data_IF_888616557457
#
_entry.id   IF_888616557457
#
_cell.length_a   1.000
_cell.length_b   1.000
_cell.length_c   1.000
_cell.angle_alpha   90.00
_cell.angle_beta   90.00
_cell.angle_gamma   90.00
#
_symmetry.space_group_name_H-M   'P 1'
#
loop_
_entity.id
_entity.type
_entity.pdbx_description
1 polymer ?
#
# COMPACT_ATOMS: atom_id res chain seq x y z
N UNK A 1 -0.42 -6.24 -15.50
CA UNK A 1 0.99 -6.07 -14.54
C UNK A 1 0.71 -7.46 -14.01
N UNK A 2 0.28 -8.32 -13.43
CA UNK A 2 0.74 -9.72 -12.64
C UNK A 2 1.89 -10.47 -13.44
N UNK A 3 1.31 -10.72 -15.03
CA UNK A 3 2.11 -11.31 -16.25
C UNK A 3 3.73 -10.81 -16.21
N UNK A 4 3.55 -9.55 -16.33
CA UNK A 4 4.85 -8.89 -16.57
C UNK A 4 6.03 -9.17 -15.43
N UNK A 5 5.31 -8.97 -14.07
CA UNK A 5 6.30 -8.98 -13.16
C UNK A 5 6.83 -9.96 -12.68
N UNK A 6 6.04 -11.21 -12.87
CA UNK A 6 6.59 -12.50 -13.46
C UNK A 6 7.22 -12.72 -14.49
N UNK A 7 7.38 -12.68 -15.47
CA UNK A 7 8.18 -12.08 -16.58
C UNK A 7 9.45 -11.52 -16.45
N UNK A 8 9.62 -10.73 -15.93
CA UNK A 8 10.75 -10.17 -15.22
C UNK A 8 11.51 -10.33 -14.06
N UNK A 9 10.32 -11.21 -13.30
CA UNK A 9 11.14 -12.05 -12.69
C UNK A 9 11.90 -13.46 -12.40
N UNK A 10 11.17 -13.94 -13.56
CA UNK A 10 11.85 -15.31 -14.38
C UNK A 10 12.95 -15.11 -14.80
N UNK A 11 13.05 -14.29 -15.90
CA UNK A 11 14.40 -13.49 -16.72
C UNK A 11 15.38 -12.45 -15.54
N UNK A 12 15.04 -12.07 -14.72
CA UNK A 12 16.03 -11.51 -14.17
C UNK A 12 16.79 -12.21 -12.75
N UNK A 13 15.88 -13.05 -12.34
CA UNK A 13 16.61 -14.02 -11.31
C UNK A 13 16.40 -15.41 -11.60
N UNK A 14 16.61 -15.58 -13.21
CA UNK A 14 16.68 -17.10 -13.99
C UNK A 14 17.52 -17.94 -12.91
N UNK A 15 16.21 -19.13 -12.90
CA UNK A 15 16.42 -20.40 -12.00
C UNK A 15 15.96 -20.36 -10.84
N UNK A 16 15.96 -18.93 -9.85
CA UNK A 16 14.96 -19.29 -8.38
C UNK A 16 13.40 -20.08 -8.25
N UNK A 17 13.07 -20.74 -7.62
CA UNK A 17 11.69 -21.35 -8.01
C UNK A 17 11.03 -20.03 -7.92
N UNK A 18 9.65 -20.62 -7.94
CA UNK A 18 8.51 -20.00 -7.47
C UNK A 18 7.99 -19.30 -6.19
N UNK A 19 9.24 -20.06 -5.16
CA UNK A 19 9.53 -19.78 -3.61
C UNK A 19 9.51 -18.58 -3.28
N UNK A 20 9.73 -17.57 -4.32
CA UNK A 20 10.26 -16.09 -3.67
C UNK A 20 11.46 -15.98 -2.30
N UNK A 21 11.79 -14.94 -2.25
CA UNK A 21 12.54 -14.37 -1.44
C UNK A 21 13.05 -15.56 -0.29
N UNK A 22 12.30 -16.44 0.40
CA UNK A 22 12.66 -17.41 1.29
C UNK A 22 13.93 -18.89 0.42
N UNK A 23 13.66 -19.15 -0.87
CA UNK A 23 14.70 -20.22 -1.32
C UNK A 23 15.87 -19.47 -1.10
N UNK A 24 16.00 -17.84 -1.55
CA UNK A 24 17.33 -17.19 -1.67
C UNK A 24 18.10 -17.19 0.23
N UNK A 25 17.14 -17.62 1.18
CA UNK A 25 17.52 -17.73 2.18
C UNK A 25 18.61 -18.93 2.43
N UNK A 26 17.71 -20.05 1.73
CA UNK A 26 18.92 -21.81 1.81
C UNK A 26 20.02 -21.67 1.10
N UNK A 27 20.28 -20.47 -0.16
CA UNK A 27 22.01 -20.54 -0.61
C UNK A 27 23.07 -20.14 -0.10
N UNK A 28 24.14 -20.45 -0.39
CA UNK A 28 25.66 -20.07 0.03
C UNK A 28 25.69 -18.64 -0.46
N UNK A 29 25.70 -17.43 0.34
CA UNK A 29 25.67 -15.81 0.11
C UNK A 29 26.65 -15.70 -1.20
N UNK A 30 27.57 -16.88 -0.96
CA UNK A 30 28.87 -16.00 -2.01
C UNK A 30 28.67 -16.55 -3.26
N UNK A 31 27.77 -17.15 -3.29
CA UNK A 31 27.43 -17.42 -5.14
C UNK A 31 26.60 -16.62 -5.52
N UNK A 32 25.43 -16.11 -4.56
CA UNK A 32 23.83 -15.29 -4.94
C UNK A 32 24.23 -13.99 -4.92
N UNK A 33 25.16 -13.36 -3.61
CA UNK A 33 25.60 -11.70 -3.11
C UNK A 33 25.30 -10.99 -4.73
N UNK A 34 26.17 -11.19 -5.73
CA UNK A 34 26.43 -10.44 -7.05
C UNK A 34 25.09 -10.22 -7.61
N UNK A 35 23.50 -11.57 -7.40
CA UNK A 35 22.15 -10.94 -8.05
C UNK A 35 21.18 -10.25 -7.26
N UNK A 36 21.51 -10.73 -5.67
CA UNK A 36 20.54 -10.20 -4.53
C UNK A 36 20.92 -8.67 -4.83
N UNK A 37 22.37 -7.97 -4.99
CA UNK A 37 22.72 -6.96 -4.86
C UNK A 37 22.19 -6.06 -6.11
N UNK A 38 22.80 -6.37 -7.39
CA UNK A 38 22.72 -5.91 -8.91
C UNK A 38 21.18 -5.81 -9.41
N UNK A 39 20.57 -6.91 -8.92
CA UNK A 39 19.01 -6.70 -9.82
C UNK A 39 18.21 -5.58 -9.40
N UNK A 40 18.32 -5.10 -7.87
CA UNK A 40 17.49 -4.58 -7.49
C UNK A 40 17.80 -2.89 -7.81
N UNK A 41 19.13 -3.23 -8.07
CA UNK A 41 19.99 -1.53 -8.48
C UNK A 41 19.95 -1.60 -10.19
N UNK A 42 19.86 -2.06 -11.50
CA UNK A 42 19.24 -2.31 -12.76
C UNK A 42 17.86 -1.78 -12.65
N UNK A 43 16.76 -2.67 -11.57
CA UNK A 43 15.54 -2.40 -11.70
C UNK A 43 15.32 -0.60 -11.27
N UNK A 44 16.09 -0.09 -10.25
CA UNK A 44 16.41 1.18 -9.91
C UNK A 44 16.72 2.06 -11.12
N UNK A 45 17.80 1.69 -11.43
CA UNK A 45 18.50 2.83 -12.98
C UNK A 45 17.41 2.55 -14.19
N UNK A 46 16.55 1.39 -14.19
CA UNK A 46 15.43 1.45 -15.38
C UNK A 46 14.61 2.34 -15.25
N UNK A 47 13.45 2.49 -13.86
CA UNK A 47 12.65 2.91 -13.17
C UNK A 47 12.88 4.63 -13.40
N UNK A 48 14.62 4.80 -13.22
CA UNK A 48 14.69 6.03 -12.84
C UNK A 48 14.40 6.63 -14.36
N UNK A 49 15.43 6.22 -15.56
CA UNK A 49 15.14 6.50 -16.66
C UNK A 49 14.08 6.73 -16.80
N UNK A 50 12.96 5.86 -16.98
CA UNK A 50 11.37 6.15 -17.31
C UNK A 50 10.77 7.42 -16.56
N UNK A 51 11.09 7.88 -15.39
CA UNK A 51 11.04 8.88 -14.40
C UNK A 51 11.54 9.99 -15.02
N UNK A 52 12.82 10.07 -16.10
CA UNK A 52 13.38 11.38 -16.50
C UNK A 52 12.85 11.57 -17.96
N UNK A 53 12.33 10.69 -18.67
CA UNK A 53 11.38 10.88 -19.47
C UNK A 53 10.58 11.01 -19.55
N UNK A 54 9.50 10.54 -18.10
CA UNK A 54 8.27 10.98 -18.15
C UNK A 54 8.45 12.53 -17.82
N UNK A 55 9.29 13.27 -16.86
CA UNK A 55 9.52 14.94 -16.97
C UNK A 55 10.07 15.64 -17.45
N UNK A 56 10.63 14.43 -18.47
CA UNK A 56 11.09 15.95 -19.72
C UNK A 56 10.06 15.84 -20.76
N UNK A 57 9.03 14.70 -20.86
CA UNK A 57 7.98 15.11 -21.96
C UNK A 57 6.72 15.98 -21.01
N UNK A 58 6.98 16.64 -19.85
CA UNK A 58 6.62 17.14 -18.94
C UNK A 58 5.99 18.54 -19.46
N UNK A 59 7.78 18.40 -18.74
CA UNK A 59 8.28 19.90 -19.09
C UNK A 59 8.41 20.07 -20.73
N UNK A 60 8.25 19.68 -21.81
CA UNK A 60 7.99 19.80 -23.48
C UNK A 60 6.50 20.44 -23.15
N UNK A 61 5.91 19.58 -22.37
CA UNK A 61 4.27 19.97 -22.45
C UNK A 61 3.89 21.31 -21.92
N UNK A 62 4.32 21.79 -20.90
CA UNK A 62 4.52 23.12 -20.22
C UNK A 62 5.35 23.98 -21.09
N UNK A 63 6.02 24.11 -21.39
CA UNK A 63 6.68 24.77 -22.50
C UNK A 63 6.16 25.06 -23.93
N UNK A 64 5.05 23.60 -24.46
CA UNK A 64 4.47 24.35 -25.59
C UNK A 64 2.80 24.47 -25.39
N UNK A 65 2.60 24.52 -24.32
CA UNK A 65 1.18 24.73 -24.31
C UNK A 65 0.95 26.58 -23.57
N UNK A 66 0.90 27.29 -24.70
CA UNK A 66 0.56 28.55 -24.37
C UNK A 66 -1.27 28.65 -25.09
N UNK A 67 -1.52 28.01 -24.54
CA UNK A 67 -3.22 27.62 -25.25
C UNK A 67 -3.71 26.23 -24.56
N UNK A 68 -4.91 26.74 -23.75
CA UNK A 68 -5.42 25.20 -23.13
C UNK A 68 -6.69 24.41 -24.32
N UNK A 69 -6.13 23.84 -25.40
CA UNK A 69 -6.96 23.52 -25.96
C UNK A 69 -7.66 21.82 -25.41
N UNK A 70 -8.87 22.00 -25.24
CA UNK A 70 -9.47 21.10 -24.81
C UNK A 70 -10.10 19.73 -25.58
N UNK A 71 -8.74 19.12 -26.01
CA UNK A 71 -8.48 18.04 -26.52
C UNK A 71 -8.43 17.07 -25.89
N UNK A 72 -8.52 15.93 -26.10
CA UNK A 72 -7.95 14.41 -24.97
C UNK A 72 -6.82 14.39 -24.81
N UNK A 73 -6.18 14.63 -23.47
CA UNK A 73 -4.75 14.73 -23.15
C UNK A 73 -3.91 13.10 -23.62
N UNK A 74 -4.02 12.72 -24.55
CA UNK A 74 -3.11 11.62 -25.28
C UNK A 74 -2.39 10.83 -23.59
N UNK A 75 -1.47 12.10 -23.16
CA UNK A 75 -0.51 11.87 -22.08
C UNK A 75 -1.22 11.58 -21.04
N UNK A 76 -2.17 12.54 -20.71
CA UNK A 76 -3.02 11.49 -19.58
C UNK A 76 -3.90 10.23 -19.54
N UNK A 77 -3.47 9.69 -20.90
CA UNK A 77 -4.11 8.16 -21.17
C UNK A 77 -2.81 7.37 -20.80
N UNK A 78 -1.93 7.93 -21.52
CA UNK A 78 -0.44 7.01 -21.66
C UNK A 78 0.49 7.32 -19.94
N UNK A 79 0.31 8.46 -19.27
CA UNK A 79 0.90 7.74 -18.07
C UNK A 79 0.68 6.94 -16.75
N UNK A 80 -0.39 6.57 -16.99
CA UNK A 80 -0.83 4.92 -16.30
C UNK A 80 -0.48 3.54 -16.67
N UNK A 81 -0.40 3.73 -17.84
CA UNK A 81 0.45 2.37 -18.61
C UNK A 81 2.10 2.51 -18.46
N UNK A 82 2.64 3.73 -18.25
CA UNK A 82 3.64 4.19 -18.14
C UNK A 82 4.21 3.72 -16.30
N UNK A 83 3.34 4.01 -15.71
CA UNK A 83 3.17 3.87 -14.50
C UNK A 83 3.42 2.03 -13.38
N UNK A 84 2.31 1.74 -14.28
CA UNK A 84 1.90 0.32 -14.51
C UNK A 84 3.59 -0.82 -15.27
N UNK A 85 4.09 -0.13 -16.37
CA UNK A 85 5.94 -0.65 -16.70
C UNK A 85 6.67 -0.51 -15.60
N UNK A 86 6.56 0.34 -14.83
CA UNK A 86 7.81 1.26 -13.84
C UNK A 86 7.27 0.39 -12.50
N UNK A 87 5.99 -0.19 -12.35
CA UNK A 87 5.59 -0.79 -11.10
C UNK A 87 6.19 -2.22 -11.15
N UNK A 88 5.99 -2.60 -12.44
CA UNK A 88 6.45 -4.14 -13.14
C UNK A 88 7.44 -4.50 -12.67
N UNK A 89 8.79 -3.03 -13.65
CA UNK A 89 10.28 -3.27 -13.27
C UNK A 89 10.79 -3.65 -12.06
N UNK A 90 9.70 -2.23 -10.84
CA UNK A 90 10.29 -2.68 -9.85
C UNK A 90 9.97 -3.51 -8.76
N UNK A 91 8.99 -4.47 -9.13
CA UNK A 91 8.74 -5.63 -8.40
C UNK A 91 9.35 -6.90 -8.77
N UNK A 92 9.61 -6.56 -10.23
CA UNK A 92 9.91 -8.20 -10.53
C UNK A 92 11.78 -8.35 -10.68
N UNK A 93 12.63 -6.66 -10.51
CA UNK A 93 13.91 -6.75 -9.64
C UNK A 93 13.81 -6.81 -8.08
N UNK A 94 12.83 -7.18 -8.00
CA UNK A 94 12.58 -7.53 -5.91
C UNK A 94 12.72 -6.30 -5.48
N UNK A 95 12.14 -5.12 -5.65
CA UNK A 95 12.06 -4.06 -4.73
C UNK A 95 10.53 -4.32 -3.56
N UNK A 96 10.69 -3.98 -2.49
CA UNK A 96 10.22 -4.41 -1.38
C UNK A 96 8.92 -3.55 -1.66
N UNK A 97 8.09 -3.86 -2.27
CA UNK A 97 7.10 -3.17 -2.29
C UNK A 97 5.60 -4.06 -3.60
N UNK A 98 4.23 -3.60 -3.35
CA UNK A 98 3.52 -4.69 -3.60
C UNK A 98 2.85 -3.98 -5.02
N UNK A 99 1.77 -4.92 -5.83
CA UNK A 99 1.48 -4.60 -7.32
C UNK A 99 0.64 -3.67 -7.07
N UNK A 100 -0.39 -3.91 -5.24
CA UNK A 100 -2.16 -2.94 -5.62
C UNK A 100 -1.94 -1.73 -5.29
N UNK A 101 -0.91 -1.25 -5.31
CA UNK A 101 -1.12 0.52 -5.79
C UNK A 101 -1.10 0.92 -7.16
N UNK A 102 0.12 0.34 -7.93
CA UNK A 102 -0.24 -0.06 -9.20
C UNK A 102 -1.69 -0.23 -10.13
N UNK A 103 -1.97 -1.31 -9.71
CA UNK A 103 -3.28 -1.70 -10.24
C UNK A 103 -4.99 -0.98 -9.52
N UNK A 104 -4.78 -0.25 -8.62
CA UNK A 104 -5.49 0.54 -8.33
C UNK A 104 -5.72 2.17 -9.00
N UNK A 105 -4.00 2.22 -8.98
CA UNK A 105 -3.72 3.35 -10.41
C UNK A 105 -4.41 2.99 -11.84
N UNK A 106 -4.32 2.36 -12.26
CA UNK A 106 -4.53 1.31 -13.58
C UNK A 106 -6.19 1.42 -13.37
N UNK A 107 -6.45 0.95 -12.65
CA UNK A 107 -8.16 0.65 -12.61
C UNK A 107 -8.86 2.46 -12.75
N UNK A 108 -7.72 3.31 -12.24
CA UNK A 108 -8.67 4.55 -11.67
C UNK A 108 -8.49 5.61 -13.18
N UNK A 109 -7.18 5.25 -13.55
CA UNK A 109 -7.13 5.78 -15.02
C UNK A 109 -8.02 5.54 -16.31
N UNK A 110 -7.80 4.10 -16.15
CA UNK A 110 -8.97 3.52 -17.23
C UNK A 110 -10.45 4.18 -16.99
N UNK A 111 -11.03 3.96 -15.72
CA UNK A 111 -12.03 4.83 -15.42
C UNK A 111 -12.19 5.88 -15.99
N UNK A 112 -11.04 7.67 -15.62
CA UNK A 112 -10.79 8.35 -16.01
C UNK A 112 -10.93 8.80 -17.17
N UNK A 113 -10.13 7.72 -18.54
CA UNK A 113 -10.39 7.85 -19.82
C UNK A 113 -11.96 7.57 -20.54
N UNK A 114 -12.48 6.53 -19.86
CA UNK A 114 -13.91 6.48 -19.95
C UNK A 114 -14.85 7.23 -19.54
N UNK A 115 -14.31 7.87 -18.31
CA UNK A 115 -15.38 9.36 -18.22
C UNK A 115 -15.26 10.52 -18.98
N UNK A 116 -14.57 10.49 -19.53
CA UNK A 116 -14.36 12.27 -20.38
C UNK A 116 -15.11 11.87 -21.69
N UNK A 117 -15.65 10.80 -21.99
CA UNK A 117 -16.89 10.49 -23.12
C UNK A 117 -18.27 10.29 -22.57
N UNK A 118 -18.64 10.58 -20.93
CA UNK A 118 -19.80 10.85 -20.38
C UNK A 118 -20.11 12.52 -20.23
N UNK A 119 -20.98 12.89 -20.34
CA UNK A 119 -21.70 13.92 -20.21
C UNK A 119 -21.02 14.76 -18.57
N UNK A 120 -21.52 16.02 -18.19
CA UNK A 120 -20.64 16.45 -16.95
C UNK A 120 -21.32 16.35 -15.78
N UNK A 121 -21.23 15.00 -15.65
CA UNK A 121 -22.19 14.93 -14.24
C UNK A 121 -20.94 13.97 -13.07
N UNK A 122 -20.41 15.24 -12.23
CA UNK A 122 -19.42 15.06 -11.29
C UNK A 122 -19.22 13.45 -10.78
N UNK A 123 -20.76 13.31 -9.87
CA UNK A 123 -21.19 12.25 -9.59
C UNK A 123 -20.85 10.88 -10.42
N UNK A 124 -21.69 10.66 -11.41
CA UNK A 124 -21.24 9.70 -12.34
C UNK A 124 -19.25 9.63 -12.89
N UNK A 125 -18.20 10.84 -12.63
CA UNK A 125 -17.19 10.67 -12.97
C UNK A 125 -16.74 10.46 -11.53
N UNK A 126 -17.25 10.26 -10.32
CA UNK A 126 -16.98 9.80 -9.03
C UNK A 126 -17.46 8.15 -8.47
N UNK A 127 -18.47 7.89 -9.11
CA UNK A 127 -19.04 6.64 -9.04
C UNK A 127 -17.63 5.47 -9.98
N UNK A 128 -17.80 5.95 -11.56
CA UNK A 128 -16.15 5.53 -12.50
C UNK A 128 -15.18 4.83 -11.92
N UNK A 129 -14.74 6.09 -11.50
CA UNK A 129 -13.18 6.25 -11.20
C UNK A 129 -13.40 5.35 -9.49
N UNK A 130 -14.35 5.79 -8.99
CA UNK A 130 -14.40 4.67 -7.63
C UNK A 130 -14.68 2.53 -8.08
N UNK A 131 -15.85 2.59 -8.97
CA UNK A 131 -15.59 1.19 -9.52
C UNK A 131 -14.29 0.44 -10.11
N UNK A 132 -13.35 1.78 -11.14
CA UNK A 132 -12.36 1.67 -11.30
C UNK A 132 -11.35 1.10 -10.24
N UNK A 133 -11.32 1.85 -8.93
CA UNK A 133 -10.72 1.15 -8.33
C UNK A 133 -10.76 0.20 -7.51
N UNK A 134 -12.11 0.10 -7.20
CA UNK A 134 -12.37 -1.31 -6.59
C UNK A 134 -12.50 -2.28 -7.59
N UNK A 135 -12.29 -2.28 -8.76
CA UNK A 135 -11.77 -3.33 -9.64
C UNK A 135 -10.06 -3.20 -9.77
N UNK A 136 -9.26 -2.68 -9.66
CA UNK A 136 -7.73 -2.37 -9.36
C UNK A 136 -7.36 -3.39 -7.92
N UNK A 137 -8.57 -3.33 -7.02
CA UNK A 137 -8.04 -4.32 -5.55
C UNK A 137 -8.62 -5.63 -5.75
N UNK A 138 -9.57 -5.63 -6.59
CA UNK A 138 -10.32 -6.92 -6.51
C UNK A 138 -9.34 -7.90 -7.15
N UNK A 139 -8.99 -7.30 -8.15
CA UNK A 139 -7.86 -8.06 -9.37
C UNK A 139 -6.36 -8.31 -8.52
N UNK A 140 -5.99 -7.13 -8.15
CA UNK A 140 -5.05 -7.63 -7.19
C UNK A 140 -4.66 -8.72 -6.15
N UNK A 141 -5.54 -8.65 -4.93
CA UNK A 141 -6.00 -9.58 -4.36
C UNK A 141 -6.83 -10.55 -4.50
N UNK A 142 -7.23 -11.06 -5.76
CA UNK A 142 -9.05 -11.70 -6.19
C UNK A 142 -9.80 -11.62 -5.31
N UNK A 143 -9.56 -10.50 -4.55
CA UNK A 143 -10.98 -10.18 -3.06
C UNK A 143 -12.34 -8.91 -3.58
N UNK A 144 -13.07 -9.48 -4.14
CA UNK A 144 -14.53 -8.45 -4.46
C UNK A 144 -15.11 -7.78 -3.76
N UNK A 145 -15.09 -8.54 -2.19
CA UNK A 145 -15.36 -7.56 -1.47
C UNK A 145 -14.62 -6.56 -0.76
N UNK A 146 -13.44 -6.92 -0.64
CA UNK A 146 -12.46 -6.40 -0.28
C UNK A 146 -12.45 -4.59 -1.38
N UNK A 147 -12.47 -5.55 -2.21
CA UNK A 147 -12.31 -4.31 -3.37
C UNK A 147 -13.40 -3.04 -3.48
N UNK A 148 -14.59 -3.47 -3.19
CA UNK A 148 -16.13 -2.78 -2.95
C UNK A 148 -16.00 -1.63 -2.00
N UNK A 149 -15.56 -2.25 -0.78
CA UNK A 149 -15.42 -1.36 0.46
C UNK A 149 -14.36 -0.32 0.55
N UNK A 150 -13.11 -0.93 -0.28
CA UNK A 150 -11.85 -0.06 -0.49
C UNK A 150 -12.42 1.31 -1.73
N UNK A 151 -13.11 1.16 -2.41
CA UNK A 151 -13.25 2.34 -3.04
C UNK A 151 -14.08 3.05 -1.79
N UNK A 152 -15.45 2.61 -1.57
CA UNK A 152 -16.23 3.65 -0.52
C UNK A 152 -15.63 3.98 0.38
N UNK A 153 -14.12 3.50 1.29
CA UNK A 153 -13.84 3.99 2.30
C UNK A 153 -12.32 5.00 1.91
N UNK A 154 -11.65 5.03 0.63
CA UNK A 154 -10.49 5.88 0.18
C UNK A 154 -11.00 6.70 -1.06
N UNK A 155 -12.31 6.37 -1.83
CA UNK A 155 -12.56 7.42 -2.90
C UNK A 155 -14.02 7.84 -2.75
N UNK A 156 -14.71 7.33 -2.23
CA UNK A 156 -15.97 8.16 -2.13
C UNK A 156 -15.76 8.97 -0.78
N UNK A 157 -15.56 8.36 0.28
CA UNK A 157 -15.59 9.13 1.75
C UNK A 157 -14.47 10.26 1.72
N UNK A 158 -13.85 10.35 1.31
CA UNK A 158 -12.90 11.89 1.21
C UNK A 158 -13.73 13.11 0.78
N UNK A 159 -14.81 12.53 -0.21
CA UNK A 159 -15.74 13.64 -1.17
C UNK A 159 -16.58 13.80 -0.50
N UNK A 160 -17.05 13.00 0.59
CA UNK A 160 -17.96 13.30 0.90
C UNK A 160 -19.54 13.35 0.43
N UNK A 161 -19.37 12.04 -0.50
CA UNK A 161 -20.21 11.66 -1.63
C UNK A 161 -21.38 10.40 -0.68
N UNK A 162 -21.29 10.93 0.41
CA UNK A 162 -21.92 9.80 1.32
C UNK A 162 -23.43 9.72 1.11
N UNK A 163 -24.01 10.61 0.17
CA UNK A 163 -25.41 10.31 -0.06
C UNK A 163 -25.29 9.97 -1.39
N UNK A 164 -24.21 9.40 -2.31
CA UNK A 164 -24.43 8.93 -3.64
C UNK A 164 -25.36 8.42 -4.18
N UNK A 165 -25.84 8.33 -5.47
CA UNK A 165 -26.91 7.65 -5.69
C UNK A 165 -26.67 6.50 -5.43
N UNK A 166 -28.15 5.27 -5.59
CA UNK A 166 -27.47 3.91 -5.61
C UNK A 166 -27.30 3.23 -6.80
N UNK A 167 -27.12 3.67 -7.75
CA UNK A 167 -26.39 3.42 -9.13
C UNK A 167 -24.86 3.41 -8.95
N UNK A 168 -24.23 3.94 -7.91
CA UNK A 168 -22.79 4.31 -7.40
C UNK A 168 -22.34 2.99 -6.91
N UNK A 169 -22.65 2.28 -6.21
CA UNK A 169 -22.75 1.00 -5.33
C UNK A 169 -22.57 -0.20 -6.21
N UNK A 170 -23.73 0.20 -6.98
CA UNK A 170 -24.36 -1.53 -7.99
C UNK A 170 -22.97 -1.34 -9.07
N UNK A 171 -22.71 0.04 -9.62
CA UNK A 171 -21.60 0.04 -10.19
C UNK A 171 -19.54 -0.54 -10.00
N UNK A 172 -19.61 0.30 -8.58
CA UNK A 172 -18.45 -0.50 -7.90
C UNK A 172 -18.77 -2.68 -7.62
N UNK A 173 -19.72 -2.54 -7.08
CA UNK A 173 -20.36 -4.05 -6.94
C UNK A 173 -19.55 -4.86 -8.09
N UNK A 174 -20.49 -4.44 -9.28
CA UNK A 174 -20.22 -5.30 -10.44
C UNK A 174 -19.26 -5.21 -10.68
N UNK A 175 -18.19 -3.68 -11.19
CA UNK A 175 -16.72 -3.92 -11.50
C UNK A 175 -16.04 -4.38 -10.40
N UNK A 176 -16.00 -4.90 -9.40
CA UNK A 176 -15.02 -5.44 -8.73
C UNK A 176 -15.45 -7.00 -8.82
N UNK A 177 -16.72 -7.82 -8.87
CA UNK A 177 -16.89 -8.77 -9.34
C UNK A 177 -16.66 -9.00 -10.67
N UNK A 178 -16.62 -8.59 -11.76
CA UNK A 178 -16.28 -9.04 -13.38
C UNK A 178 -14.64 -8.97 -12.88
N UNK A 179 -14.59 -7.74 -12.42
CA UNK A 179 -12.54 -7.97 -11.85
C UNK A 179 -11.80 -8.85 -11.30
N UNK A 180 -12.29 -9.49 -10.17
CA UNK A 180 -12.34 -10.72 -10.01
C UNK A 180 -12.06 -12.16 -10.84
N UNK A 181 -13.56 -12.19 -11.43
CA UNK A 181 -14.06 -13.50 -11.88
C UNK A 181 -12.85 -13.40 -12.82
N UNK A 182 -12.57 -12.38 -13.74
CA UNK A 182 -11.50 -12.13 -15.16
C UNK A 182 -10.03 -12.68 -14.29
N UNK A 183 -9.96 -12.39 -12.88
CA UNK A 183 -8.52 -12.62 -12.46
C UNK A 183 -8.38 -14.53 -11.99
N UNK A 184 -10.29 -14.49 -11.40
CA UNK A 184 -9.97 -15.84 -11.11
C UNK A 184 -9.72 -16.94 -12.41
N UNK A 185 -10.42 -16.69 -13.69
CA UNK A 185 -9.86 -17.29 -14.88
C UNK A 185 -8.54 -17.11 -15.17
N UNK A 186 -7.72 -15.98 -15.04
CA UNK A 186 -6.35 -16.28 -15.61
C UNK A 186 -5.54 -16.20 -15.07
N UNK A 187 -5.31 -16.88 -13.40
CA UNK A 187 -4.61 -17.04 -12.40
C UNK A 187 -4.80 -18.01 -12.07
N UNK A 188 -6.24 -18.61 -11.60
CA UNK A 188 -6.86 -19.83 -11.03
C UNK A 188 -7.54 -19.53 -9.72
N UNK A 189 -8.02 -20.45 -8.85
CA UNK A 189 -9.25 -20.13 -7.93
C UNK A 189 -8.38 -20.64 -6.59
N UNK A 190 -7.08 -20.52 -6.51
CA UNK A 190 -5.80 -20.91 -5.26
C UNK A 190 -6.27 -19.47 -4.44
N UNK A 191 -6.29 -20.17 -3.09
CA UNK A 191 -6.43 -18.53 -1.91
C UNK A 191 -4.42 -17.65 -1.89
N UNK A 192 -4.65 -16.87 -1.52
CA UNK A 192 -3.20 -16.14 -1.31
C UNK A 192 -2.46 -16.94 0.05
N UNK A 193 -3.63 -17.18 0.85
CA UNK A 193 -3.01 -18.14 1.64
C UNK A 193 -4.01 -19.11 2.09
N UNK A 194 -3.41 -20.16 2.62
CA UNK A 194 -3.80 -21.48 2.93
C UNK A 194 -3.58 -21.40 5.05
N UNK A 195 -4.62 -21.11 5.51
CA UNK A 195 -4.61 -21.27 6.37
C UNK A 195 -4.53 -22.38 7.46
N UNK A 196 -4.00 -22.37 8.76
CA UNK A 196 -4.67 -23.79 9.64
C UNK A 196 -5.84 -23.27 10.25
N UNK A 197 -6.78 -24.33 10.48
CA UNK A 197 -8.21 -24.31 11.25
C UNK A 197 -7.76 -23.68 12.54
N UNK A 198 -8.48 -22.22 12.58
CA UNK A 198 -8.44 -21.39 13.69
C UNK A 198 -9.67 -21.99 14.47
N UNK A 199 -9.70 -22.15 16.24
CA UNK A 199 -10.52 -21.92 16.85
C UNK A 199 -10.60 -20.60 18.01
N UNK A 200 -11.04 -19.81 18.62
CA UNK A 200 -11.35 -19.26 19.45
C UNK A 200 -11.48 -20.19 21.14
N UNK A 201 -10.56 -20.35 21.76
CA UNK A 201 -10.67 -21.10 22.40
C UNK A 201 -11.24 -20.40 24.01
N UNK A 202 -11.00 -19.17 24.24
CA UNK A 202 -11.51 -18.43 25.17
C UNK A 202 -11.66 -17.23 24.67
N UNK A 203 -12.40 -16.63 25.21
CA UNK A 203 -13.10 -15.09 25.44
C UNK A 203 -11.65 -14.47 26.17
N UNK A 204 -11.31 -15.15 26.86
CA UNK A 204 -9.63 -14.58 27.80
C UNK A 204 -8.61 -13.62 26.68
N UNK A 205 -8.76 -14.23 25.55
CA UNK A 205 -7.59 -13.94 24.64
C UNK A 205 -8.08 -12.76 23.73
N UNK A 206 -9.25 -12.13 23.92
CA UNK A 206 -9.25 -10.67 23.46
C UNK A 206 -8.75 -9.53 23.59
N UNK A 207 -8.31 -9.44 25.46
CA UNK A 207 -7.80 -8.28 25.32
C UNK A 207 -6.08 -8.37 25.05
N UNK A 208 -5.41 -9.20 24.46
CA UNK A 208 -4.20 -10.07 24.17
C UNK A 208 -3.77 -9.30 22.62
N UNK A 209 -5.73 -10.05 21.57
CA UNK A 209 -5.32 -9.13 20.60
C UNK A 209 -5.70 -7.84 20.35
N UNK A 210 -6.41 -7.54 21.65
CA UNK A 210 -6.63 -5.57 21.49
C UNK A 210 -5.24 -5.34 21.93
N UNK A 211 -4.44 -5.45 22.88
CA UNK A 211 -2.52 -5.09 23.06
C UNK A 211 -2.02 -5.55 21.28
N UNK A 212 -2.30 -6.11 20.51
CA UNK A 212 -1.51 -6.82 19.26
C UNK A 212 -2.36 -5.51 18.37
N UNK A 213 -2.90 -5.22 18.65
CA UNK A 213 -3.76 -4.29 17.63
C UNK A 213 -2.97 -2.57 18.04
N UNK A 214 -3.06 -2.39 19.39
CA UNK A 214 -2.09 -0.90 19.66
C UNK A 214 -0.75 -1.40 19.39
N UNK A 215 -0.03 -2.31 19.26
CA UNK A 215 1.11 -2.87 19.48
C UNK A 215 1.40 -2.57 17.52
N UNK A 216 0.31 -2.69 16.59
CA UNK A 216 0.27 -2.75 15.16
C UNK A 216 0.38 -1.30 14.64
N UNK A 217 -0.54 -0.72 15.46
CA UNK A 217 -0.77 0.42 15.04
C UNK A 217 0.38 1.99 15.34
N UNK A 218 1.14 1.44 16.61
CA UNK A 218 2.45 2.24 16.89
C UNK A 218 3.73 1.91 15.62
N UNK A 219 3.68 0.19 15.65
CA UNK A 219 4.74 0.44 14.08
C UNK A 219 4.23 0.88 12.58
N UNK A 220 2.38 0.76 12.50
CA UNK A 220 2.91 1.49 11.35
C UNK A 220 2.66 3.28 11.35
N UNK A 221 2.67 3.90 12.35
CA UNK A 221 3.47 5.18 12.88
C UNK A 221 4.42 5.26 12.51
N UNK A 222 5.43 4.17 13.16
CA UNK A 222 6.73 4.55 12.98
C UNK A 222 7.14 4.13 11.38
N UNK A 223 6.44 3.09 10.60
CA UNK A 223 7.06 2.97 9.47
C UNK A 223 6.26 3.91 8.49
N UNK A 224 5.39 4.63 8.49
CA UNK A 224 4.97 6.13 7.54
C UNK A 224 5.71 6.89 8.27
N UNK A 225 6.05 7.21 9.24
CA UNK A 225 7.35 8.34 9.81
C UNK A 225 8.85 7.96 8.83
N UNK A 226 8.87 7.01 8.66
CA UNK A 226 10.07 6.28 8.05
C UNK A 226 10.21 6.64 6.55
N UNK A 227 8.79 6.23 5.90
CA UNK A 227 8.72 6.23 4.54
C UNK A 227 8.59 7.78 4.16
N UNK A 228 8.10 8.57 5.20
CA UNK A 228 8.39 10.42 5.15
C UNK A 228 9.79 11.22 5.22
N UNK A 229 10.30 10.54 6.36
CA UNK A 229 11.71 10.38 6.48
C UNK A 229 12.67 10.10 5.39
N UNK A 230 12.39 9.07 4.71
CA UNK A 230 13.53 8.81 3.82
C UNK A 230 12.92 9.64 2.45
N UNK A 231 11.11 9.85 2.38
CA UNK A 231 11.50 10.44 0.84
C UNK A 231 12.05 12.32 1.51
N UNK A 232 11.98 12.90 2.22
CA UNK A 232 12.70 14.03 2.52
C UNK A 232 14.45 13.97 2.43
N UNK A 233 14.74 12.89 2.61
CA UNK A 233 16.20 12.63 2.69
C UNK A 233 16.43 12.47 1.21
N UNK A 234 15.73 11.65 0.54
CA UNK A 234 16.22 11.62 -1.26
C UNK A 234 15.80 13.30 -1.71
N UNK A 235 14.47 13.68 -1.31
CA UNK A 235 14.77 15.24 -1.95
C UNK A 235 15.87 16.34 -1.12
N UNK A 236 16.18 16.24 -0.23
CA UNK A 236 17.42 16.54 0.20
C UNK A 236 18.50 16.64 -0.64
N UNK A 237 19.27 15.24 -0.89
CA UNK A 237 19.96 14.66 -1.39
C UNK A 237 20.17 15.51 -3.29
N UNK A 238 19.11 15.29 -3.50
CA UNK A 238 18.61 15.51 -4.74
C UNK A 238 18.81 17.33 -4.79
N UNK A 239 18.25 18.00 -4.12
CA UNK A 239 18.38 19.94 -3.71
C UNK A 239 19.73 19.99 -3.66
N UNK A 240 20.60 19.62 -2.57
CA UNK A 240 21.98 19.44 -2.53
C UNK A 240 22.96 18.93 -3.44
N UNK A 241 22.78 17.69 -3.78
CA UNK A 241 23.99 17.30 -4.43
C UNK A 241 23.67 17.45 -6.31
N UNK A 242 22.39 18.60 -6.39
CA UNK A 242 22.03 18.35 -7.86
C UNK A 242 21.89 16.92 -8.67
N UNK A 243 21.54 16.11 -8.14
CA UNK A 243 21.67 14.80 -9.04
C UNK A 243 20.24 14.54 -9.70
N UNK A 244 20.18 14.25 -10.97
CA UNK A 244 19.03 14.02 -11.66
C UNK A 244 17.73 13.27 -10.98
N UNK A 245 16.78 13.20 -11.56
CA UNK A 245 15.21 12.44 -10.82
C UNK A 245 15.87 10.97 -11.47
N UNK A 246 16.40 10.48 -12.02
CA UNK A 246 17.00 9.40 -12.63
C UNK A 246 17.93 8.49 -11.50
N UNK A 247 18.56 8.76 -10.58
CA UNK A 247 19.63 8.37 -9.79
C UNK A 247 19.15 7.95 -8.78
N UNK A 248 18.08 8.81 -8.02
CA UNK A 248 17.20 8.63 -6.77
C UNK A 248 16.67 6.85 -7.39
N UNK A 249 16.29 6.69 -7.48
CA UNK A 249 15.50 5.37 -7.52
C UNK A 249 16.68 4.15 -7.69
N UNK A 250 17.77 4.49 -8.18
CA UNK A 250 19.02 3.77 -8.22
C UNK A 250 19.33 3.38 -7.16
N UNK A 251 19.31 4.23 -6.27
CA UNK A 251 20.08 4.59 -5.21
C UNK A 251 19.15 3.61 -3.64
N UNK A 252 17.66 3.63 -4.30
CA UNK A 252 16.77 3.21 -3.15
C UNK A 252 16.97 1.53 -3.52
N UNK A 253 17.38 1.22 -4.95
CA UNK A 253 17.62 -0.44 -5.42
C UNK A 253 18.86 -0.73 -4.53
N UNK A 254 19.87 0.01 -4.96
CA UNK A 254 20.92 -0.28 -3.93
C UNK A 254 20.63 -0.33 -2.39
N UNK A 255 20.05 0.19 -2.08
CA UNK A 255 20.28 0.28 -0.61
C UNK A 255 18.95 -0.94 -0.10
N UNK A 256 17.99 -0.77 -0.72
CA UNK A 256 17.04 -2.35 -0.09
C UNK A 256 17.98 -3.25 -0.80
N UNK A 257 18.93 -3.63 -1.61
CA UNK A 257 20.05 -4.81 -2.11
C UNK A 257 20.92 -4.86 -1.12
N UNK A 258 21.28 -3.69 -0.46
CA UNK A 258 22.27 -4.05 0.46
C UNK A 258 21.57 -4.62 1.87
N UNK A 259 20.31 -4.28 2.25
CA UNK A 259 19.74 -4.88 3.23
C UNK A 259 19.27 -6.19 2.86
N UNK A 260 19.34 -6.77 1.84
CA UNK A 260 18.60 -7.80 1.38
C UNK A 260 19.70 -8.98 1.19
N UNK A 261 21.06 -8.37 1.53
CA UNK A 261 22.47 -9.15 1.60
C UNK A 261 22.31 -9.51 3.04
N UNK A 262 22.17 -9.13 3.73
CA UNK A 262 21.56 -9.86 5.23
C UNK A 262 20.56 -10.58 5.43
N UNK A 263 19.47 -9.90 4.97
CA UNK A 263 18.01 -10.48 4.98
C UNK A 263 17.47 -10.74 3.52
N UNK A 264 17.79 -11.84 2.79
CA UNK A 264 17.07 -11.96 1.61
C UNK A 264 15.66 -12.15 1.70
N UNK A 265 14.84 -11.98 2.68
CA UNK A 265 13.39 -12.56 3.08
C UNK A 265 12.93 -10.90 2.70
N UNK A 266 13.49 -9.87 2.49
CA UNK A 266 13.13 -8.83 2.36
C UNK A 266 12.60 -8.19 0.58
N UNK A 267 12.76 -9.39 -0.14
CA UNK A 267 12.83 -9.33 -1.22
C UNK A 267 11.63 -9.26 -1.90
N UNK A 268 10.89 -8.60 -2.53
CA UNK A 268 9.40 -8.61 -3.36
C UNK A 268 8.53 -8.46 -2.24
N UNK A 269 6.98 -8.42 -2.53
CA UNK A 269 6.02 -7.90 -1.68
C UNK A 269 6.07 -8.92 -0.08
N UNK A 270 6.26 -10.48 -0.48
CA UNK A 270 6.54 -11.39 1.01
C UNK A 270 5.66 -11.78 1.22
N UNK A 271 4.94 -12.17 0.46
CA UNK A 271 3.74 -13.21 0.55
C UNK A 271 4.18 -14.33 1.05
N UNK A 272 5.61 -15.27 0.63
CA UNK A 272 6.15 -16.39 1.38
C UNK A 272 6.19 -16.63 2.81
N UNK A 273 6.97 -15.23 2.90
CA UNK A 273 7.44 -15.08 4.29
C UNK A 273 5.96 -15.01 5.17
N UNK A 274 5.15 -14.73 4.50
CA UNK A 274 3.78 -14.75 5.52
C UNK A 274 3.24 -16.16 5.00
N UNK A 275 3.20 -16.94 3.87
CA UNK A 275 3.07 -18.19 4.15
C UNK A 275 4.06 -19.31 5.18
N UNK A 276 5.26 -19.18 4.66
CA UNK A 276 5.88 -19.88 6.25
C UNK A 276 5.67 -19.19 7.61
N UNK A 277 5.33 -18.48 7.79
CA UNK A 277 4.77 -17.86 9.29
C UNK A 277 3.54 -18.46 9.49
N UNK A 278 2.45 -18.59 8.80
CA UNK A 278 1.31 -18.95 8.85
C UNK A 278 1.39 -20.74 8.75
N UNK A 279 2.43 -21.61 8.59
CA UNK A 279 2.97 -22.47 8.40
C UNK A 279 4.09 -22.90 9.38
N UNK A 280 4.01 -22.38 9.96
CA UNK A 280 4.99 -22.16 11.39
C UNK A 280 4.25 -23.29 12.14
N UNK A 281 5.66 -24.64 12.63
CA UNK A 281 5.03 -25.97 12.56
C UNK A 281 5.18 -27.47 11.90
N UNK A 282 5.33 -27.61 10.89
CA UNK A 282 4.98 -28.27 9.45
C UNK A 282 6.74 -28.18 9.19
N UNK A 283 6.82 -26.96 8.37
CA UNK A 283 8.56 -26.42 7.64
C UNK A 283 9.48 -26.47 8.41
N UNK A 284 10.44 -27.23 8.08
CA UNK A 284 11.73 -27.11 8.95
C UNK A 284 12.82 -26.18 9.03
N UNK A 285 12.24 -25.11 8.06
CA UNK A 285 12.69 -23.36 7.79
C UNK A 285 11.78 -22.44 8.46
N UNK A 286 11.14 -22.93 10.25
CA UNK A 286 9.99 -22.31 10.19
C UNK A 286 11.11 -20.98 11.29
N UNK A 287 10.93 -19.60 11.12
CA UNK A 287 11.85 -18.62 11.11
C UNK A 287 11.85 -18.45 12.81
N UNK A 288 12.68 -18.54 13.89
CA UNK A 288 12.72 -18.19 15.25
C UNK A 288 12.29 -16.66 15.47
N UNK A 289 11.56 -16.57 16.46
CA UNK A 289 11.22 -15.60 16.72
C UNK A 289 12.01 -14.17 16.46
N UNK A 290 12.84 -14.50 16.79
CA UNK A 290 14.34 -13.66 17.04
C UNK A 290 14.83 -13.01 15.46
N UNK A 291 14.74 -14.07 14.40
CA UNK A 291 14.70 -13.89 13.05
C UNK A 291 13.22 -13.17 12.74
N UNK A 292 11.97 -13.49 12.56
CA UNK A 292 10.91 -12.56 12.56
C UNK A 292 10.96 -11.16 12.90
N UNK A 293 11.76 -10.59 14.38
CA UNK A 293 11.76 -9.70 14.43
C UNK A 293 12.67 -8.70 13.56
N UNK A 294 13.96 -9.20 13.30
CA UNK A 294 14.76 -9.02 12.47
C UNK A 294 14.20 -8.39 11.12
N UNK A 295 13.37 -9.64 10.37
CA UNK A 295 12.97 -9.59 9.06
C UNK A 295 11.67 -8.62 9.38
N UNK A 296 11.18 -8.22 10.19
CA UNK A 296 10.40 -6.64 10.22
C UNK A 296 11.02 -5.79 10.16
N UNK A 297 11.87 -5.39 11.30
CA UNK A 297 12.11 -4.34 11.08
C UNK A 297 13.15 -4.03 10.10
N UNK A 298 13.58 -5.36 9.36
CA UNK A 298 14.62 -4.95 7.83
C UNK A 298 13.31 -4.44 6.71
N UNK A 299 12.00 -5.25 7.05
CA UNK A 299 11.24 -5.02 6.07
C UNK A 299 10.73 -3.62 6.08
N UNK A 300 10.50 -3.19 7.47
CA UNK A 300 9.89 -1.51 7.65
C UNK A 300 10.94 -0.60 6.41
N UNK A 301 12.63 -1.15 6.85
CA UNK A 301 13.53 -0.15 6.64
C UNK A 301 13.38 -0.03 4.71
N UNK A 302 13.53 -1.49 4.83
CA UNK A 302 13.55 -1.78 2.90
C UNK A 302 12.57 -1.33 2.20
N UNK A 303 11.50 -1.00 2.84
CA UNK A 303 10.18 -1.04 2.11
C UNK A 303 9.73 1.02 2.04
N UNK A 304 10.64 1.13 3.50
CA UNK A 304 10.54 2.86 3.63
C UNK A 304 11.80 3.55 2.62
N UNK A 305 12.95 3.03 1.95
CA UNK A 305 14.11 2.98 1.31
C UNK A 305 13.27 2.92 -0.33
N UNK A 306 12.92 2.07 -0.44
CA UNK A 306 11.82 1.91 -1.65
C UNK A 306 11.39 2.98 -2.24
N UNK A 307 10.35 2.92 -1.27
CA UNK A 307 9.10 4.03 -1.41
C UNK A 307 9.34 5.66 -1.66
N UNK A 308 10.44 6.04 -0.65
CA UNK A 308 11.32 7.13 -0.26
C UNK A 308 11.95 7.63 -1.50
N UNK A 309 12.61 6.62 -2.00
CA UNK A 309 13.40 6.67 -3.43
C UNK A 309 12.80 7.23 -4.61
N UNK A 310 11.93 6.70 -4.78
CA UNK A 310 10.84 7.27 -5.97
C UNK A 310 10.61 5.98 -6.50
N UNK A 311 10.84 4.91 -6.28
CA UNK A 311 10.39 3.15 -7.03
C UNK A 311 8.68 3.30 -7.03
N UNK A 312 8.48 2.94 -7.96
CA UNK A 312 6.77 2.48 -8.13
C UNK A 312 6.46 1.66 -7.30
N UNK A 313 5.16 1.41 -6.40
CA UNK A 313 4.58 0.26 -5.91
C UNK A 313 3.67 1.17 -4.53
N UNK A 314 2.96 -0.59 -4.48
CA UNK A 314 2.31 -0.10 -3.12
C UNK A 314 2.52 -0.20 -1.79
N UNK A 315 2.13 -0.04 -0.55
CA UNK A 315 2.59 -0.36 0.36
C UNK A 315 1.55 -1.64 1.27
N UNK A 316 0.78 -2.16 0.84
CA UNK A 316 -0.47 -2.74 0.93
C UNK A 316 -0.18 -4.40 1.63
N UNK A 317 0.74 -4.49 0.58
CA UNK A 317 1.98 -6.23 0.72
C UNK A 317 2.65 -6.06 1.88
N UNK A 318 3.25 -4.98 1.54
CA UNK A 318 3.89 -5.19 2.53
C UNK A 318 3.86 -5.07 4.25
N UNK A 319 2.75 -4.30 3.97
CA UNK A 319 2.05 -3.81 5.70
C UNK A 319 1.67 -5.39 5.57
N UNK A 320 0.87 -6.06 4.62
CA UNK A 320 0.83 -7.23 5.46
C UNK A 320 1.41 -8.29 6.10
N UNK A 321 2.47 -8.27 5.48
CA UNK A 321 4.16 -9.25 5.93
C UNK A 321 4.58 -8.59 7.26
N UNK A 322 4.55 -7.53 7.54
CA UNK A 322 4.99 -6.64 8.44
C UNK A 322 3.93 -6.84 10.08
N UNK A 323 2.51 -6.73 9.44
CA UNK A 323 1.92 -7.48 10.11
C UNK A 323 1.71 -8.92 10.71
N UNK A 324 1.92 -9.68 9.99
CA UNK A 324 2.39 -11.44 10.39
C UNK A 324 3.59 -11.54 10.88
N UNK A 325 4.49 -11.00 10.91
CA UNK A 325 5.64 -10.78 11.67
C UNK A 325 5.16 -10.07 12.87
N UNK A 326 5.09 -9.22 12.77
CA UNK A 326 4.68 -8.91 14.18
C UNK A 326 3.67 -9.60 15.22
N UNK A 327 2.79 -10.04 14.36
CA UNK A 327 1.32 -10.69 15.08
C UNK A 327 2.34 -12.00 15.46
N UNK A 328 3.26 -12.56 14.70
CA UNK A 328 3.44 -13.89 15.26
C UNK A 328 4.81 -13.75 16.24
N UNK A 329 5.46 -12.97 16.49
CA UNK A 329 6.56 -12.51 17.55
C UNK A 329 5.38 -12.25 18.79
N UNK A 330 4.60 -11.64 18.23
CA UNK A 330 3.63 -11.35 19.62
C UNK A 330 3.16 -12.65 20.28
N UNK A 331 2.08 -12.78 19.30
CA UNK A 331 1.77 -14.41 19.91
C UNK A 331 2.36 -15.35 20.04
N UNK A 332 4.11 -16.21 19.63
CA UNK A 332 5.16 -16.45 20.56
C UNK A 332 5.17 -15.85 21.38
N UNK A 333 5.78 -15.16 21.95
CA UNK A 333 6.19 -13.98 23.36
C UNK A 333 4.90 -14.28 24.82
N UNK A 334 3.73 -14.32 24.02
CA UNK A 334 2.54 -14.59 24.62
C UNK A 334 2.46 -15.47 25.07
N UNK A 335 2.81 -16.88 24.04
CA UNK A 335 2.63 -18.55 24.56
C UNK A 335 3.61 -18.85 25.94
N UNK A 336 5.01 -18.12 25.06
CA UNK A 336 5.97 -18.52 26.07
C UNK A 336 5.83 -17.88 27.60
N UNK A 337 5.26 -16.85 27.65
CA UNK A 337 4.70 -15.84 28.97
C UNK A 337 4.17 -17.04 29.69
N UNK A 338 2.44 -17.27 28.89
CA UNK A 338 1.33 -17.43 29.52
C UNK A 338 1.82 -18.98 30.40
N UNK A 339 2.73 -19.64 29.33
CA UNK A 339 3.31 -21.34 29.66
C UNK A 339 4.28 -21.78 30.94
N UNK A 340 4.75 -20.43 30.88
CA UNK A 340 5.52 -20.01 32.09
C UNK A 340 5.05 -20.04 33.59
N UNK A 341 4.40 -18.78 33.27
CA UNK A 341 3.43 -18.39 34.11
C UNK A 341 2.13 -19.59 34.69
N UNK A 342 1.41 -20.39 33.91
CA UNK A 342 0.60 -21.23 34.58
C UNK A 342 0.59 -22.84 33.65
N UNK A 343 1.80 -23.38 33.84
CA UNK A 343 2.06 -24.87 33.22
C UNK A 343 0.55 -25.35 33.22
N UNK A 344 0.43 -26.01 31.93
CA UNK A 344 -1.12 -26.65 31.68
C UNK A 344 -1.91 -26.44 31.13
N UNK A 345 -1.82 -24.93 31.23
CA UNK A 345 -3.25 -23.86 30.54
C UNK A 345 -2.81 -23.97 28.96
N UNK A 346 -3.35 -24.77 27.88
CA UNK A 346 -2.98 -24.87 26.67
C UNK A 346 -4.42 -23.49 26.03
N UNK A 347 -4.60 -22.52 26.66
CA UNK A 347 -5.47 -21.11 26.77
C UNK A 347 -4.97 -20.28 26.25
N UNK A 348 -3.80 -20.33 25.02
CA UNK A 348 -3.33 -19.21 24.08
C UNK A 348 -3.28 -19.71 22.49
N UNK A 349 -4.24 -19.21 21.72
CA UNK A 349 -4.32 -19.64 20.03
C UNK A 349 -2.67 -19.52 20.02
N UNK A 350 -2.66 -20.28 18.62
CA UNK A 350 -1.58 -20.86 17.97
C UNK A 350 -1.22 -19.02 17.12
N UNK A 351 0.02 -19.12 17.39
CA UNK A 351 0.82 -17.51 17.11
C UNK A 351 0.25 -17.83 15.41
N UNK A 352 -0.19 -18.35 14.47
CA UNK A 352 -0.30 -18.18 13.20
C UNK A 352 -2.04 -17.36 13.75
N UNK A 353 -2.93 -17.29 14.44
CA UNK A 353 -3.88 -16.45 14.70
C UNK A 353 -3.84 -15.44 15.04
N UNK A 354 -3.07 -14.80 16.36
CA UNK A 354 -2.42 -13.12 15.97
C UNK A 354 -1.24 -12.91 14.65
N UNK A 355 -0.80 -13.75 14.07
CA UNK A 355 -0.28 -13.14 12.41
C UNK A 355 -1.43 -12.96 12.14
N UNK A 356 -2.21 -13.43 11.78
CA UNK A 356 -3.74 -13.10 11.02
C UNK A 356 -4.31 -11.43 11.55
N UNK A 357 -4.50 -11.69 12.58
CA UNK A 357 -4.98 -10.52 12.99
C UNK A 357 -4.06 -9.10 12.91
N UNK A 358 -2.44 -8.93 13.11
CA UNK A 358 -1.42 -8.69 12.60
C UNK A 358 -1.32 -7.87 11.42
N UNK A 359 -1.23 -8.74 10.50
CA UNK A 359 -1.65 -8.70 8.91
C UNK A 359 -2.83 -7.51 8.90
N UNK A 360 -4.00 -7.36 9.23
CA UNK A 360 -5.47 -6.79 9.13
C UNK A 360 -4.96 -5.33 9.54
N UNK A 361 -4.28 -5.84 11.19
CA UNK A 361 -4.53 -4.50 12.04
C UNK A 361 -3.18 -3.12 11.42
N UNK A 362 -2.34 -3.91 10.82
CA UNK A 362 -1.12 -3.15 10.40
C UNK A 362 -1.53 -2.33 8.92
N UNK A 363 -2.22 -3.31 8.20
CA UNK A 363 -2.44 -2.95 7.39
C UNK A 363 -4.04 -1.76 7.03
N UNK A 364 -4.65 -2.17 8.29
CA UNK A 364 -5.74 -0.69 8.60
C UNK A 364 -4.83 0.58 8.54
N UNK A 365 -4.37 0.58 9.79
CA UNK A 365 -3.45 1.76 10.28
C UNK A 365 -2.42 1.96 9.15
N UNK A 366 -1.95 1.67 8.32
CA UNK A 366 -0.81 1.94 7.65
C UNK A 366 -1.75 2.74 6.37
N UNK A 367 -2.25 2.33 5.79
CA UNK A 367 -3.17 2.65 4.90
C UNK A 367 -4.71 3.25 5.22
N UNK A 368 -4.73 3.35 6.31
CA UNK A 368 -6.56 4.20 6.99
C UNK A 368 -7.37 3.40 6.09
N UNK A 369 -7.48 1.82 5.86
CA UNK A 369 -8.57 1.28 5.72
C UNK A 369 -8.69 0.09 6.35
N UNK A 370 -9.78 0.26 7.94
CA UNK A 370 -9.84 -0.79 8.65
C UNK A 370 -10.97 -1.58 7.97
N UNK A 371 -12.53 -1.03 7.58
CA UNK A 371 -13.51 -1.81 6.88
C UNK A 371 -12.78 -2.97 5.47
N UNK A 372 -12.04 -2.20 4.88
CA UNK A 372 -11.08 -2.92 3.66
C UNK A 372 -10.38 -3.88 3.98
N UNK A 373 -9.26 -3.88 5.32
CA UNK A 373 -8.90 -4.70 5.41
C UNK A 373 -8.95 -5.96 6.25
N UNK A 374 -10.40 -5.59 7.01
CA UNK A 374 -10.93 -6.65 7.75
C UNK A 374 -11.96 -7.24 6.58
N UNK A 375 -12.24 -7.33 5.16
CA UNK A 375 -12.71 -8.27 4.53
C UNK A 375 -12.07 -8.20 3.57
N UNK A 376 -10.52 -7.53 3.70
CA UNK A 376 -9.28 -8.46 2.67
C UNK A 376 -8.61 -9.56 3.56
N UNK A 377 -8.79 -9.47 4.60
CA UNK A 377 -8.05 -10.57 5.52
C UNK A 377 -9.20 -12.12 5.24
N UNK A 378 -10.74 -11.77 5.41
CA UNK A 378 -11.68 -12.51 5.55
C UNK A 378 -11.25 -13.29 4.14
N UNK A 379 -11.67 -12.51 2.92
CA UNK A 379 -11.59 -13.30 1.58
C UNK A 379 -10.16 -13.83 1.30
N UNK A 380 -8.88 -13.33 1.88
CA UNK A 380 -7.85 -14.15 1.73
C UNK A 380 -7.38 -15.54 2.37
N UNK A 381 -8.51 -15.37 3.54
CA UNK A 381 -8.12 -16.78 4.59
C UNK A 381 -9.47 -17.49 4.45
N UNK A 382 -10.37 -17.48 4.09
CA UNK A 382 -11.97 -17.69 4.47
C UNK A 382 -12.74 -18.14 6.00
N UNK A 383 -11.53 -17.81 6.78
CA UNK A 383 -11.90 -18.22 7.44
C UNK A 383 -13.25 -17.08 8.53
N UNK A 384 -14.09 -17.19 8.94
CA UNK A 384 -15.14 -16.59 9.78
C UNK A 384 -15.09 -16.20 11.64
N UNK A 385 -14.18 -17.29 11.78
CA UNK A 385 -13.83 -17.37 13.41
C UNK A 385 -13.10 -16.63 13.75
N UNK A 386 -12.10 -15.71 12.81
CA UNK A 386 -11.42 -14.82 13.65
C UNK A 386 -11.73 -13.67 13.39
N UNK A 387 -12.91 -12.82 12.91
CA UNK A 387 -13.31 -11.89 12.62
C UNK A 387 -13.52 -10.88 13.89
N UNK A 388 -14.49 -11.50 14.92
CA UNK A 388 -14.80 -10.87 16.03
C UNK A 388 -13.25 -10.04 16.89
N UNK A 389 -12.27 -10.91 16.80
CA UNK A 389 -10.67 -10.39 17.81
C UNK A 389 -9.90 -9.63 16.60
N UNK A 390 -10.43 -9.94 15.17
CA UNK A 390 -9.84 -8.85 13.94
C UNK A 390 -10.28 -7.85 14.35
N UNK A 391 -11.42 -7.66 14.25
CA UNK A 391 -12.27 -5.89 14.19
C UNK A 391 -12.21 -5.08 15.44
N UNK A 392 -11.58 -5.86 16.61
CA UNK A 392 -11.70 -5.29 17.87
C UNK A 392 -10.10 -4.72 17.85
N UNK A 393 -8.98 -5.35 17.38
CA UNK A 393 -7.63 -5.27 17.09
C UNK A 393 -7.63 -3.83 15.97
N UNK A 394 -8.45 -3.99 14.76
CA UNK A 394 -7.91 -2.72 13.98
C UNK A 394 -8.34 -1.51 14.03
N UNK A 395 -9.81 -1.96 15.04
CA UNK A 395 -10.55 -0.68 15.59
C UNK A 395 -9.31 0.11 16.69
N UNK A 396 -8.65 -0.65 17.62
CA UNK A 396 -7.34 0.18 17.88
C UNK A 396 -6.15 0.39 17.23
N UNK A 397 -5.87 -0.55 16.29
CA UNK A 397 -4.65 0.21 15.50
C UNK A 397 -4.81 0.92 14.77
N UNK A 398 -6.34 1.59 14.42
CA UNK A 398 -6.20 2.57 13.84
C UNK A 398 -6.45 3.87 14.55
N UNK A 399 -7.27 3.78 16.29
CA UNK A 399 -6.83 4.87 16.91
C UNK A 399 -5.72 5.70 17.21
N UNK A 400 -4.54 4.38 17.28
CA UNK A 400 -3.20 5.10 17.99
C UNK A 400 -2.52 6.05 17.06
N UNK A 401 -2.81 6.11 15.21
CA UNK A 401 -1.92 7.00 14.30
C UNK A 401 -2.60 8.01 14.62
N UNK A 402 -4.00 8.02 14.78
CA UNK A 402 -5.05 9.12 14.81
C UNK A 402 -4.58 10.01 16.01
N UNK A 403 -4.38 9.34 17.06
CA UNK A 403 -3.86 10.07 18.09
C UNK A 403 -2.45 10.57 18.07
N UNK A 404 -1.45 9.59 17.51
CA UNK A 404 0.02 10.19 17.52
C UNK A 404 0.23 11.48 16.52
N UNK A 405 -0.83 11.54 15.24
CA UNK A 405 -0.22 12.57 14.34
C UNK A 405 -1.41 13.83 14.59
N UNK A 406 -1.94 14.18 15.71
CA UNK A 406 -2.94 15.20 16.12
C UNK A 406 -2.04 16.58 15.53
N UNK A 407 -2.24 17.21 14.66
CA UNK A 407 -1.85 18.79 14.92
C UNK A 407 -1.47 19.31 15.93
N UNK A 408 0.26 19.04 15.81
CA UNK A 408 0.27 20.70 16.97
C UNK A 408 -0.09 21.49 16.25
N UNK A 409 -1.14 22.93 16.91
CA UNK A 409 -1.67 23.66 16.42
C UNK A 409 -0.23 24.65 15.88
N UNK A 410 0.14 25.22 14.93
CA UNK A 410 0.64 26.59 14.45
C UNK A 410 0.04 27.21 14.25
N UNK A 411 -0.20 29.08 15.15
CA UNK A 411 -0.55 29.64 14.57
C UNK A 411 -0.81 30.31 12.98
N UNK A 412 -2.13 30.88 12.87
CA UNK A 412 -2.07 31.58 11.58
C UNK A 412 -1.20 31.43 10.57
N UNK A 413 -1.59 30.97 9.66
CA UNK A 413 -0.71 31.37 8.40
C UNK A 413 -0.81 30.20 7.06
N UNK A 414 -1.42 30.67 6.10
CA UNK A 414 -2.05 30.11 5.10
C UNK A 414 -0.94 28.95 4.29
N UNK A 415 -1.73 28.40 3.50
CA UNK A 415 -0.82 27.76 2.32
C UNK A 415 0.47 26.44 2.43
N UNK A 416 -0.71 25.24 2.75
CA UNK A 416 0.30 23.96 2.49
C UNK A 416 -0.55 22.44 2.65
N UNK A 417 -1.17 22.56 1.12
CA UNK A 417 -1.56 20.94 1.33
C UNK A 417 -0.65 19.55 1.36
N UNK A 418 -1.53 19.44 2.82
CA UNK A 418 -1.23 17.69 3.10
C UNK A 418 -0.22 17.04 2.27
N UNK A 419 0.46 16.41 2.00
CA UNK A 419 0.95 15.56 0.75
C UNK A 419 0.46 14.34 1.61
N UNK A 420 -1.21 13.80 1.45
CA UNK A 420 -1.35 12.24 1.45
C UNK A 420 -0.65 11.56 0.57
N UNK A 421 0.02 10.17 0.63
CA UNK A 421 0.63 10.04 -0.74
C UNK A 421 -0.46 9.18 -1.52
N UNK A 422 -1.10 10.38 -2.15
CA UNK A 422 -1.78 9.57 -3.55
C UNK A 422 -1.35 10.49 -4.78
N UNK A 423 -0.89 10.58 -5.81
CA UNK A 423 -0.95 11.21 -7.01
C UNK A 423 -2.12 11.86 -7.25
N UNK A 424 -1.52 13.61 -7.08
CA UNK A 424 -2.62 14.50 -7.53
C UNK A 424 -3.12 14.46 -8.80
N UNK A 425 -3.89 14.35 -8.97
CA UNK A 425 -4.73 14.19 -10.14
C UNK A 425 -4.38 15.92 -10.24
N UNK A 426 -3.83 16.86 -11.60
CA UNK A 426 -3.29 17.86 -11.76
C UNK A 426 -4.85 18.74 -12.05
N UNK A 427 -5.49 19.74 -11.03
CA UNK A 427 -6.72 20.46 -11.70
C UNK A 427 -5.82 21.34 -12.33
N UNK A 428 -6.11 22.07 -13.42
CA UNK A 428 -5.87 23.20 -14.48
C UNK A 428 -7.06 23.72 -13.99
N UNK A 429 -7.25 25.04 -13.68
CA UNK A 429 -8.35 26.33 -13.66
C UNK A 429 -8.54 26.54 -12.63
N UNK A 430 -8.83 27.42 -12.00
CA UNK A 430 -9.22 29.15 -12.41
C UNK A 430 -8.80 30.39 -10.89
N UNK A 431 -7.56 30.96 -11.76
CA UNK A 431 -7.45 32.31 -10.92
C UNK A 431 -7.34 32.82 -12.06
N UNK A 432 -7.83 34.32 -12.51
CA UNK A 432 -7.34 35.37 -13.26
C UNK A 432 -9.16 36.11 -13.28
N UNK A 433 -9.57 36.91 -12.36
CA UNK A 433 -8.83 37.46 -11.71
C UNK A 433 -9.70 39.41 -12.22
N UNK A 434 -10.29 39.49 -11.07
CA UNK A 434 -11.12 41.06 -10.73
C UNK A 434 -10.99 41.31 -9.16
N UNK A 435 -10.15 41.95 -9.23
CA UNK A 435 -10.01 42.87 -7.51
C UNK A 435 -10.05 44.40 -8.35
N UNK A 436 -11.34 44.75 -8.27
CA UNK A 436 -11.23 45.81 -7.82
C UNK A 436 -12.62 46.56 -7.39
N UNK A 437 -12.11 47.61 -5.77
CA UNK A 437 -12.66 48.05 -5.10
C UNK A 437 -13.29 48.06 -4.10
N UNK A 438 -13.11 47.60 -2.90
CA UNK A 438 -13.12 48.01 -1.72
C UNK A 438 -12.96 49.64 -0.98
N UNK A 439 -14.06 50.27 -0.87
CA UNK A 439 -13.46 51.50 -0.34
C UNK A 439 -15.04 52.30 -0.44
N UNK A 440 -15.57 52.78 0.99
CA UNK A 440 -15.78 53.90 1.84
C UNK A 440 -16.66 53.17 2.96
N UNK A 441 -15.75 53.32 4.05
CA UNK A 441 -16.49 54.21 5.81
C UNK A 441 -17.93 54.35 5.88
N UNK A 442 -18.84 53.61 7.03
CA UNK A 442 -19.35 54.29 8.07
C UNK A 442 -20.74 54.88 7.99
N UNK A 443 -21.44 54.32 9.06
CA UNK A 443 -22.46 54.60 9.50
C UNK A 443 -23.18 55.47 9.48
N UNK A 444 -24.91 55.45 9.60
CA UNK A 444 -25.90 56.32 10.12
C UNK A 444 -27.25 55.48 10.15
N UNK A 445 -27.78 55.33 10.82
CA UNK A 445 -28.85 56.01 12.07
C UNK A 445 -29.88 56.01 11.50
N UNK A 446 -31.27 55.19 11.59
CA UNK A 446 -32.50 55.91 11.83
C UNK A 446 -33.66 56.62 11.22
N UNK A 447 -34.68 55.64 11.00
CA UNK A 447 -36.21 56.94 10.72
C UNK A 447 -36.35 57.15 9.24
N UNK A 448 -37.81 56.97 9.21
CA UNK A 448 -38.66 57.24 8.73
C UNK A 448 -39.11 57.35 7.15
N UNK A 449 -40.13 56.82 6.27
CA UNK A 449 -41.42 57.09 6.43
C UNK A 449 -42.27 55.46 5.97
#
# INVERSE_FOLDING_TARGET
>A
LHNQVHVIHEWAWAGTPNEGAAWLRLQRLADTWHRILLIPVTGGVIVGMMHGLVEILEQIRMNSLSSPRQGFDFVQGVFPAIKAIQAAVTLGTGGSLGPEGPSVDIGKSCANGISVMMENNRERKTALVAAGAAAGIASGFNAAVAGCFFAIETVLRPRRAENSPPFTTAMIILASVISSTVSNVSLGTKSAFIVPPYDLKSAAELPLYLILGMLCGAVSVVFTRLVAWFTKLFEFIREKFGLPAVVCPALGGLGAGLIALKYPGILYWGFTNVEEILHTGKSASAPGIWLLTQLAVAKVVATAICKGSGLVGGLYAPSLMIGAAVGAVFGGLAAEIINSAIPGNAAVAQPQAYALVGMAATLASVCSVPLTSVLLLFELTKDYRIILPLMGAVGLAIWVPSVANQPKEPELSDTRVLTRGYSSISNSDDKGGDDLELCIMQNSADHEI
#
